data_IF_153738047438
#
_entry.id   IF_153738047438
#
_cell.length_a   1.000
_cell.length_b   1.000
_cell.length_c   1.000
_cell.angle_alpha   90.00
_cell.angle_beta   90.00
_cell.angle_gamma   90.00
#
_symmetry.space_group_name_H-M   'P 1'
#
loop_
_entity.id
_entity.type
_entity.pdbx_description
1 polymer ?
#
# COMPACT_ATOMS: atom_id res chain seq x y z
N UNK A 1 -1.29 29.19 24.22
CA UNK A 1 -1.52 28.25 22.70
C UNK A 1 -2.36 29.24 21.77
N UNK A 2 -1.19 29.73 20.85
CA UNK A 2 -1.95 30.74 19.41
C UNK A 2 -2.92 29.75 19.58
N UNK A 3 -4.28 29.57 18.88
CA UNK A 3 -4.76 28.31 17.67
C UNK A 3 -4.38 28.78 16.82
N UNK A 4 -3.72 27.16 16.21
CA UNK A 4 -3.73 26.97 14.66
C UNK A 4 -4.91 27.32 13.76
N UNK A 5 -4.67 28.05 12.67
CA UNK A 5 -5.68 28.02 11.52
C UNK A 5 -5.89 26.68 10.83
N UNK A 6 -6.86 26.73 10.28
CA UNK A 6 -7.35 25.53 9.59
C UNK A 6 -8.23 25.78 8.81
N UNK A 7 -7.64 25.31 7.18
CA UNK A 7 -8.46 25.28 6.07
C UNK A 7 -9.06 24.32 5.27
N UNK A 8 -10.28 23.77 5.33
CA UNK A 8 -10.24 22.93 4.55
C UNK A 8 -10.98 22.61 3.09
N UNK A 9 -10.23 22.03 2.05
CA UNK A 9 -10.76 22.31 0.47
C UNK A 9 -12.14 21.85 0.55
N UNK A 10 -12.96 23.68 -0.05
CA UNK A 10 -14.38 23.46 -0.05
C UNK A 10 -14.33 22.58 -1.46
N UNK A 11 -15.54 21.96 -1.75
CA UNK A 11 -16.17 21.24 -2.27
C UNK A 11 -15.89 19.83 -2.16
N UNK A 12 -14.93 19.44 -2.05
CA UNK A 12 -14.29 17.62 -1.23
C UNK A 12 -15.40 16.93 -0.62
N UNK A 13 -15.24 16.00 -1.19
CA UNK A 13 -16.33 14.50 -0.34
C UNK A 13 -17.69 14.82 0.21
N UNK A 14 -18.62 15.21 -0.57
CA UNK A 14 -19.99 15.16 -0.66
C UNK A 14 -20.75 13.57 -0.66
N UNK A 15 -21.27 13.67 0.16
CA UNK A 15 -22.46 12.36 0.57
C UNK A 15 -23.72 11.92 -1.02
N UNK A 16 -23.01 10.87 -1.21
CA UNK A 16 -24.36 10.47 -2.78
C UNK A 16 -25.97 9.82 -2.19
N UNK A 17 -25.82 9.87 -0.48
CA UNK A 17 -26.78 8.75 -0.25
C UNK A 17 -26.22 8.12 0.59
N UNK A 18 -27.46 7.07 1.19
CA UNK A 18 -26.73 5.70 2.00
C UNK A 18 -26.53 5.15 1.08
N UNK A 19 -25.59 4.27 1.54
CA UNK A 19 -24.65 2.95 0.98
C UNK A 19 -24.74 1.88 2.12
N UNK A 20 -24.20 0.65 1.58
CA UNK A 20 -23.93 -0.37 2.25
C UNK A 20 -23.33 -0.78 2.99
N UNK A 21 -22.81 -0.88 4.56
CA UNK A 21 -21.78 -0.81 5.25
C UNK A 21 -21.72 -2.37 5.91
N UNK A 22 -20.62 -2.69 6.20
CA UNK A 22 -20.50 -4.05 7.40
C UNK A 22 -21.53 -4.01 8.50
N UNK A 23 -21.59 -2.99 8.51
CA UNK A 23 -22.91 -3.22 9.97
C UNK A 23 -24.34 -3.77 9.86
N UNK A 24 -24.24 -3.12 8.20
CA UNK A 24 -25.71 -3.81 7.81
C UNK A 24 -25.83 -4.98 7.47
N UNK A 25 -24.77 -5.81 6.94
CA UNK A 25 -24.40 -6.97 6.31
C UNK A 25 -24.64 -7.85 7.94
N UNK A 26 -24.25 -7.29 9.43
CA UNK A 26 -23.89 -7.68 10.40
C UNK A 26 -25.22 -7.50 11.24
N UNK A 27 -25.91 -6.43 11.02
CA UNK A 27 -27.63 -6.22 11.53
C UNK A 27 -28.47 -7.20 10.40
N UNK A 28 -28.30 -7.40 9.13
CA UNK A 28 -28.98 -8.33 8.64
C UNK A 28 -28.72 -9.60 8.91
N UNK A 29 -28.28 -10.21 9.66
CA UNK A 29 -27.82 -11.59 9.98
C UNK A 29 -28.46 -12.38 10.57
N UNK A 30 -29.46 -13.41 9.88
CA UNK A 30 -30.38 -14.61 10.02
C UNK A 30 -30.71 -14.47 11.59
N UNK A 31 -29.27 -14.37 12.14
CA UNK A 31 -29.28 -15.06 14.03
C UNK A 31 -29.21 -13.53 14.57
N UNK A 32 -29.79 -12.58 14.14
CA UNK A 32 -29.67 -11.51 14.84
C UNK A 32 -30.27 -10.93 15.90
N UNK A 33 -31.37 -11.61 16.29
CA UNK A 33 -32.45 -11.39 17.20
C UNK A 33 -31.92 -12.42 18.55
N UNK A 34 -30.88 -13.28 18.40
CA UNK A 34 -29.90 -14.39 18.89
C UNK A 34 -29.33 -13.51 19.69
N UNK A 35 -28.47 -12.33 19.08
CA UNK A 35 -27.32 -11.10 19.69
C UNK A 35 -27.73 -10.96 20.91
N UNK A 36 -29.00 -10.56 21.24
CA UNK A 36 -29.32 -9.80 22.65
C UNK A 36 -29.66 -11.07 23.64
N UNK A 37 -29.44 -12.73 23.40
CA UNK A 37 -29.80 -13.76 24.31
C UNK A 37 -28.59 -14.52 24.39
N UNK A 38 -28.12 -14.59 23.05
CA UNK A 38 -27.20 -15.36 23.37
C UNK A 38 -25.86 -14.97 23.97
N UNK A 39 -25.48 -15.33 25.48
CA UNK A 39 -24.15 -14.87 26.47
C UNK A 39 -23.23 -14.87 25.09
N UNK A 40 -22.58 -15.92 24.70
CA UNK A 40 -21.81 -16.71 23.89
C UNK A 40 -21.51 -15.59 22.09
N UNK A 41 -22.55 -14.90 21.72
CA UNK A 41 -22.36 -14.22 21.10
C UNK A 41 -21.20 -13.16 20.87
N UNK A 42 -20.74 -13.09 19.67
CA UNK A 42 -19.15 -12.19 19.88
C UNK A 42 -19.02 -10.57 20.20
N UNK A 43 -20.31 -10.33 19.77
CA UNK A 43 -21.16 -8.68 20.22
C UNK A 43 -22.39 -8.45 19.89
N UNK A 44 -23.03 -7.92 21.22
CA UNK A 44 -24.56 -7.51 21.26
C UNK A 44 -25.07 -6.74 20.35
N UNK A 45 -23.84 -5.45 19.80
CA UNK A 45 -24.05 -4.79 18.99
C UNK A 45 -23.20 -3.52 18.34
N UNK A 46 -23.75 -2.55 17.99
CA UNK A 46 -22.39 -1.58 17.24
C UNK A 46 -21.82 -1.24 18.59
N UNK A 47 -22.13 -1.10 19.87
CA UNK A 47 -20.89 -0.88 20.91
C UNK A 47 -19.79 -1.25 21.26
N UNK A 48 -20.70 -2.65 21.76
CA UNK A 48 -19.22 -3.82 21.72
C UNK A 48 -18.16 -3.85 20.49
N UNK A 49 -18.54 -4.11 19.65
CA UNK A 49 -17.73 -4.43 18.33
C UNK A 49 -16.39 -2.70 18.01
N UNK A 50 -17.19 -1.88 18.50
CA UNK A 50 -15.98 -0.86 18.79
C UNK A 50 -15.20 -1.01 19.97
N UNK A 51 -15.31 -1.55 21.07
CA UNK A 51 -14.73 -1.65 21.70
C UNK A 51 -13.27 -2.64 21.98
N UNK A 52 -13.20 -3.03 20.53
CA UNK A 52 -11.79 -3.69 20.98
C UNK A 52 -11.39 -4.60 21.94
N UNK A 53 -11.61 -5.72 22.07
CA UNK A 53 -11.50 -6.68 23.40
C UNK A 53 -9.70 -6.97 23.33
N UNK A 54 -9.26 -7.19 24.38
CA UNK A 54 -7.62 -7.13 24.44
C UNK A 54 -7.14 -8.91 24.04
N UNK A 55 -6.22 -8.93 23.48
CA UNK A 55 -5.79 -10.32 23.19
C UNK A 55 -6.09 -10.60 24.12
N UNK A 56 -5.39 -10.86 25.96
CA UNK A 56 -5.49 -11.84 26.79
C UNK A 56 -7.05 -12.00 26.59
N UNK A 57 -8.22 -11.41 26.57
CA UNK A 57 -9.58 -11.95 26.36
C UNK A 57 -9.91 -12.90 25.12
N UNK A 58 -9.60 -12.73 24.18
CA UNK A 58 -9.32 -13.42 23.11
C UNK A 58 -8.74 -14.76 23.26
N UNK A 59 -7.90 -14.85 23.50
CA UNK A 59 -6.97 -16.23 23.66
C UNK A 59 -7.91 -16.46 25.45
N UNK A 60 -8.04 -16.11 26.13
CA UNK A 60 -9.12 -17.42 27.35
C UNK A 60 -10.77 -17.68 26.65
N UNK A 61 -11.37 -17.42 25.33
CA UNK A 61 -12.17 -17.85 25.15
C UNK A 61 -11.97 -18.60 23.51
N UNK A 62 -10.40 -18.87 23.38
CA UNK A 62 -10.54 -19.69 21.93
C UNK A 62 -10.23 -21.38 22.15
N UNK A 63 -10.91 -21.97 22.88
CA UNK A 63 -10.55 -23.59 23.17
C UNK A 63 -11.99 -23.83 22.73
N UNK A 64 -13.29 -23.01 22.29
CA UNK A 64 -14.40 -23.82 21.83
C UNK A 64 -14.97 -23.71 20.71
N UNK A 65 -15.14 -25.14 19.88
CA UNK A 65 -15.65 -25.00 18.88
C UNK A 65 -17.03 -24.47 18.30
N UNK A 66 -17.47 -23.70 18.82
CA UNK A 66 -19.03 -22.66 19.06
C UNK A 66 -17.75 -21.70 18.23
N UNK A 67 -16.93 -21.39 18.56
CA UNK A 67 -16.48 -19.73 18.29
C UNK A 67 -15.83 -19.66 16.91
N UNK A 68 -15.45 -21.08 16.09
CA UNK A 68 -15.49 -20.99 14.56
C UNK A 68 -16.81 -20.99 13.90
N UNK A 69 -17.80 -21.36 14.46
CA UNK A 69 -18.94 -21.43 13.67
C UNK A 69 -19.49 -19.68 13.89
N UNK A 70 -19.26 -18.85 15.10
CA UNK A 70 -19.33 -17.54 15.33
C UNK A 70 -18.39 -17.02 14.21
N UNK A 71 -17.74 -17.28 14.01
CA UNK A 71 -16.50 -16.31 12.95
C UNK A 71 -16.74 -16.52 11.90
N UNK A 72 -17.56 -17.64 11.39
CA UNK A 72 -18.42 -18.16 10.24
C UNK A 72 -19.41 -17.07 9.66
N UNK A 73 -20.02 -16.60 10.99
CA UNK A 73 -21.36 -15.49 10.65
C UNK A 73 -20.45 -13.76 10.42
N UNK A 74 -19.82 -13.65 11.10
CA UNK A 74 -18.65 -12.58 10.92
C UNK A 74 -19.00 -12.24 8.72
N UNK A 75 -19.01 -10.78 8.40
CA UNK A 75 -19.19 -10.41 7.07
C UNK A 75 -18.05 -10.68 7.07
N UNK A 76 -17.79 -12.30 5.65
CA UNK A 76 -16.36 -12.44 5.15
C UNK A 76 -15.54 -11.16 5.08
N UNK A 77 -14.41 -11.29 5.20
CA UNK A 77 -13.19 -9.84 5.04
C UNK A 77 -12.84 -10.62 3.25
N UNK A 78 -12.25 -9.69 2.43
CA UNK A 78 -11.64 -10.37 1.51
C UNK A 78 -11.30 -11.11 1.19
N UNK A 79 -11.71 -12.18 -0.04
CA UNK A 79 -11.82 -13.57 -0.71
C UNK A 79 -10.71 -13.38 -0.75
N UNK A 80 -9.90 -14.56 -0.94
CA UNK A 80 -8.62 -15.20 -1.82
C UNK A 80 -9.30 -15.59 -3.06
N UNK A 81 -8.56 -15.17 -3.95
CA UNK A 81 -8.27 -15.61 -5.39
C UNK A 81 -6.98 -16.14 -6.08
N UNK A 82 -6.97 -16.67 -6.83
CA UNK A 82 -5.47 -17.17 -7.25
C UNK A 82 -5.83 -17.25 -8.50
N UNK A 83 -4.67 -16.96 -9.32
CA UNK A 83 -4.44 -16.85 -11.47
C UNK A 83 -3.20 -17.63 -11.51
N UNK A 84 -3.09 -18.59 -12.39
CA UNK A 84 -1.66 -18.99 -13.42
C UNK A 84 -1.09 -18.06 -13.63
N UNK A 85 -0.30 -17.76 -13.81
CA UNK A 85 0.76 -16.32 -14.41
C UNK A 85 1.87 -16.87 -15.62
N UNK A 86 1.84 -16.70 -16.61
CA UNK A 86 2.80 -17.22 -17.42
C UNK A 86 3.83 -16.17 -17.73
N UNK A 87 4.98 -16.25 -17.12
CA UNK A 87 6.17 -15.58 -17.29
C UNK A 87 7.05 -15.00 -18.60
N UNK A 88 7.71 -14.45 -19.47
CA UNK A 88 8.07 -14.79 -20.47
C UNK A 88 8.90 -15.68 -20.86
N UNK A 89 9.63 -16.48 -19.81
CA UNK A 89 10.82 -17.24 -20.51
C UNK A 89 10.13 -18.59 -19.01
N UNK A 90 10.52 -19.83 -19.87
CA UNK A 90 10.21 -21.01 -18.96
C UNK A 90 10.96 -21.26 -17.52
N UNK A 91 9.53 -22.04 -16.79
CA UNK A 91 10.32 -21.36 -15.28
C UNK A 91 9.64 -23.50 -15.04
N UNK A 92 10.46 -23.82 -14.04
CA UNK A 92 10.87 -25.09 -13.67
C UNK A 92 9.23 -25.61 -13.42
N UNK A 93 8.80 -24.66 -12.49
CA UNK A 93 7.27 -25.19 -12.42
C UNK A 93 6.02 -23.99 -12.33
N UNK A 94 4.91 -24.04 -12.77
CA UNK A 94 3.96 -23.33 -13.18
C UNK A 94 3.73 -22.94 -11.99
N UNK A 95 3.32 -20.64 -12.06
CA UNK A 95 3.63 -20.20 -11.37
C UNK A 95 1.89 -19.87 -11.05
N UNK A 96 2.11 -19.65 -9.76
CA UNK A 96 0.50 -19.10 -9.48
C UNK A 96 0.45 -18.16 -8.38
N UNK A 97 -0.32 -16.79 -8.53
CA UNK A 97 -0.76 -15.51 -7.41
C UNK A 97 -2.21 -16.05 -6.88
N UNK A 98 -1.58 -15.85 -5.48
CA UNK A 98 -2.80 -15.92 -4.62
C UNK A 98 -2.47 -14.15 -4.02
N UNK A 99 -4.06 -13.90 -4.12
CA UNK A 99 -4.36 -12.32 -4.04
C UNK A 99 -5.69 -12.00 -3.52
N UNK A 100 -6.26 -10.80 -2.40
CA UNK A 100 -7.31 -10.78 -2.56
C UNK A 100 -7.69 -9.38 -3.94
N UNK A 101 -8.97 -8.70 -4.11
CA UNK A 101 -9.50 -8.00 -4.92
C UNK A 101 -9.35 -6.46 -4.27
N UNK A 102 -8.13 -5.57 -4.74
CA UNK A 102 -7.50 -4.44 -3.35
C UNK A 102 -8.75 -3.46 -3.38
N UNK A 103 -10.22 -3.76 -4.41
CA UNK A 103 -10.80 -2.49 -3.90
C UNK A 103 -11.88 -2.55 -2.29
N UNK A 104 -12.01 -4.57 -2.27
CA UNK A 104 -12.52 -5.20 -1.56
C UNK A 104 -11.22 -5.20 -0.08
N UNK A 105 -10.17 -4.87 -0.02
CA UNK A 105 -9.14 -4.73 0.41
C UNK A 105 -9.01 -2.97 1.39
N UNK A 106 -9.61 -2.17 0.43
CA UNK A 106 -9.54 -0.67 0.82
C UNK A 106 -10.95 -0.51 1.72
N UNK A 107 -12.10 -1.32 0.85
CA UNK A 107 -13.32 -1.66 1.85
C UNK A 107 -12.87 -1.80 3.50
N UNK A 108 -12.06 -3.29 3.81
CA UNK A 108 -12.52 -3.74 4.80
C UNK A 108 -11.49 -2.84 5.38
N UNK A 109 -10.55 -2.02 4.97
CA UNK A 109 -9.76 -1.04 6.17
C UNK A 109 -10.89 -0.16 6.54
N UNK A 110 -11.19 0.55 5.92
CA UNK A 110 -12.27 1.44 5.59
C UNK A 110 -13.16 1.46 7.01
N UNK A 111 -14.23 0.20 6.68
CA UNK A 111 -15.23 -0.67 7.51
C UNK A 111 -14.08 -0.97 9.03
N UNK A 112 -13.26 -1.32 8.82
CA UNK A 112 -12.87 -1.52 10.38
C UNK A 112 -12.78 -0.84 11.24
N UNK A 113 -13.90 -1.47 12.22
CA UNK A 113 -14.07 -0.71 13.85
C UNK A 113 -12.70 0.70 14.46
N UNK A 114 -11.45 0.00 14.51
CA UNK A 114 -10.61 0.14 14.95
C UNK A 114 -10.50 1.65 14.05
N UNK A 115 -10.81 1.81 12.87
CA UNK A 115 -10.66 3.42 12.55
C UNK A 115 -11.66 4.57 11.86
N UNK A 116 -13.00 3.41 12.74
CA UNK A 116 -14.34 4.48 13.11
C UNK A 116 -14.09 5.87 13.89
N UNK A 117 -14.43 7.01 12.83
CA UNK A 117 -13.97 8.17 13.32
C UNK A 117 -12.62 8.98 12.88
N UNK A 118 -11.85 7.81 12.15
CA UNK A 118 -10.33 8.21 12.42
C UNK A 118 -10.64 8.03 10.85
N UNK A 119 -10.94 7.91 10.11
CA UNK A 119 -10.72 8.36 8.27
C UNK A 119 -10.97 9.17 8.05
N UNK A 120 -10.23 10.12 7.05
CA UNK A 120 -10.39 11.63 7.22
C UNK A 120 -10.37 11.47 5.42
N UNK A 121 -11.62 12.16 4.88
CA UNK A 121 -11.51 12.23 3.47
C UNK A 121 -11.44 13.58 2.73
N UNK A 122 -11.34 14.45 3.65
CA UNK A 122 -11.39 16.28 2.56
C UNK A 122 -9.81 16.58 3.27
N UNK A 123 -8.81 17.11 2.58
CA UNK A 123 -7.38 18.35 2.64
C UNK A 123 -8.05 18.80 3.16
N UNK A 124 -6.91 19.15 4.00
CA UNK A 124 -6.41 20.54 4.76
C UNK A 124 -5.45 21.33 4.94
N UNK A 125 -5.56 22.59 4.95
CA UNK A 125 -4.17 23.39 5.36
C UNK A 125 -4.40 23.69 6.39
N UNK A 126 -2.83 22.90 7.11
CA UNK A 126 -2.88 23.47 8.77
C UNK A 126 -1.68 24.65 8.35
N UNK A 127 -2.01 25.60 9.48
CA UNK A 127 -1.13 26.79 9.91
C UNK A 127 -0.59 27.20 10.99
N UNK A 128 1.08 26.89 11.52
CA UNK A 128 1.53 27.31 12.88
C UNK A 128 1.17 29.00 13.33
N UNK A 129 0.31 29.92 12.35
CA UNK A 129 0.36 30.96 12.99
C UNK A 129 -0.75 32.04 11.85
N UNK A 130 -1.04 33.02 12.09
CA UNK A 130 -2.26 33.50 11.35
C UNK A 130 -2.22 33.91 9.68
N UNK A 131 -1.02 34.52 9.91
CA UNK A 131 -0.30 35.06 8.75
C UNK A 131 -0.08 34.09 7.93
N UNK A 132 -0.76 32.80 7.59
CA UNK A 132 -0.43 31.64 6.61
C UNK A 132 0.92 31.40 6.51
N UNK A 133 1.96 31.80 6.64
CA UNK A 133 3.34 31.37 6.04
C UNK A 133 3.96 29.94 6.63
N UNK A 134 3.66 29.62 7.97
CA UNK A 134 4.17 28.04 8.08
C UNK A 134 3.05 26.88 8.41
N UNK A 135 3.05 26.26 7.27
CA UNK A 135 1.82 25.15 7.22
C UNK A 135 2.69 23.89 8.14
N UNK A 136 1.92 23.31 8.61
CA UNK A 136 2.07 21.83 9.73
C UNK A 136 1.22 21.04 8.72
N UNK A 137 2.68 19.75 8.31
CA UNK A 137 2.30 18.55 7.52
C UNK A 137 2.46 17.45 8.82
N UNK A 138 0.88 16.87 9.02
CA UNK A 138 1.37 15.64 10.51
C UNK A 138 0.57 14.70 9.59
N UNK A 139 0.29 14.73 8.39
CA UNK A 139 -0.63 13.39 7.87
C UNK A 139 -0.79 13.65 6.20
N UNK A 140 -0.57 12.22 4.96
CA UNK A 140 -1.34 12.77 3.98
C UNK A 140 -2.03 13.98 3.38
N UNK A 141 -3.48 14.10 4.04
CA UNK A 141 -4.17 15.13 3.35
C UNK A 141 -4.10 16.54 4.18
N UNK A 142 -2.91 16.51 4.63
CA UNK A 142 -2.14 17.63 4.84
C UNK A 142 -1.04 18.38 4.23
N UNK A 143 -1.00 17.42 3.45
CA UNK A 143 -0.07 17.98 2.40
C UNK A 143 -0.17 18.12 1.48
N UNK A 144 0.51 19.23 0.53
CA UNK A 144 0.05 20.10 -0.97
C UNK A 144 0.09 19.22 -1.65
N UNK A 145 0.05 17.87 -2.08
CA UNK A 145 0.21 16.75 -2.93
C UNK A 145 -1.14 16.63 -2.86
N UNK A 146 -1.51 16.26 -1.58
CA UNK A 146 -3.38 15.54 -1.41
C UNK A 146 -4.04 16.99 -1.31
N UNK A 147 -4.16 18.08 -1.41
CA UNK A 147 -4.68 18.83 -1.80
C UNK A 147 -4.56 19.55 -3.38
N UNK A 148 -3.70 19.47 -3.75
CA UNK A 148 -3.19 19.34 -5.58
C UNK A 148 -4.27 18.43 -6.00
N UNK A 149 -3.78 16.89 -6.00
CA UNK A 149 -5.12 15.91 -6.64
C UNK A 149 -6.05 16.25 -6.57
N UNK A 150 -6.55 16.63 -5.26
CA UNK A 150 -8.15 16.81 -4.67
C UNK A 150 -8.77 17.81 -5.47
N UNK A 151 -8.34 19.53 -5.94
CA UNK A 151 -8.48 20.43 -6.67
C UNK A 151 -8.57 19.99 -7.72
N UNK A 152 -7.96 18.46 -8.82
CA UNK A 152 -8.43 18.54 -9.73
C UNK A 152 -9.19 17.46 -10.02
N UNK A 153 -10.24 17.17 -9.14
CA UNK A 153 -11.17 16.63 -8.99
C UNK A 153 -12.64 17.25 -9.16
N UNK A 154 -13.55 16.77 -9.54
CA UNK A 154 -14.82 17.01 -9.32
C UNK A 154 -15.51 17.08 -8.05
N UNK A 155 -15.90 18.77 -7.87
CA UNK A 155 -16.51 19.03 -6.66
C UNK A 155 -17.66 17.54 -6.35
N UNK A 156 -17.65 17.60 -4.43
CA UNK A 156 -18.31 15.98 -4.61
C UNK A 156 -17.34 14.68 -4.67
N UNK A 157 -16.13 14.68 -5.04
CA UNK A 157 -15.35 13.75 -4.99
C UNK A 157 -14.38 13.68 -3.98
N UNK A 158 -13.78 12.16 -3.75
CA UNK A 158 -12.71 12.41 -2.69
C UNK A 158 -11.75 11.43 -3.24
N UNK A 159 -10.46 11.55 -2.24
CA UNK A 159 -9.61 10.37 -2.55
C UNK A 159 -9.10 9.89 -1.39
N UNK A 160 -8.52 8.33 -2.06
CA UNK A 160 -8.45 7.48 -1.41
C UNK A 160 -7.24 7.36 -1.39
N UNK A 161 -6.11 7.74 -0.85
CA UNK A 161 -4.60 7.42 -1.43
C UNK A 161 -3.92 5.99 -0.83
N UNK A 162 -3.55 5.26 -1.88
CA UNK A 162 -3.52 3.90 -1.67
C UNK A 162 -2.18 3.42 -1.51
N UNK A 163 -2.22 2.93 -0.18
CA UNK A 163 -0.21 2.62 0.27
C UNK A 163 -0.20 1.32 -0.11
N UNK A 164 1.17 0.86 -1.15
CA UNK A 164 1.58 -0.33 -1.12
C UNK A 164 2.35 -0.63 -0.46
N UNK A 165 2.90 -1.77 0.21
CA UNK A 165 4.24 -2.72 0.63
C UNK A 165 4.50 -4.02 -0.12
N UNK A 166 5.69 -3.78 0.08
CA UNK A 166 6.80 -5.02 -0.33
C UNK A 166 7.88 -5.35 0.32
N UNK A 167 8.14 -6.48 0.36
CA UNK A 167 9.58 -7.52 1.43
C UNK A 167 10.28 -8.60 0.76
N UNK A 168 11.08 -8.15 0.03
CA UNK A 168 11.50 -9.73 -0.59
C UNK A 168 12.43 -10.49 0.33
N UNK A 169 12.97 -10.00 1.37
CA UNK A 169 13.52 -10.01 2.42
C UNK A 169 12.84 -11.32 2.87
N UNK A 170 11.10 -11.29 3.29
CA UNK A 170 10.61 -11.91 3.56
C UNK A 170 10.01 -12.65 3.00
N UNK A 171 10.44 -13.76 3.17
CA UNK A 171 9.85 -14.99 1.92
C UNK A 171 8.84 -15.58 3.10
N UNK A 172 7.67 -15.96 2.71
CA UNK A 172 6.66 -16.71 2.77
C UNK A 172 6.58 -18.09 2.09
N UNK A 173 5.95 -18.75 3.07
CA UNK A 173 6.09 -19.87 2.55
C UNK A 173 4.59 -20.45 2.57
N UNK A 174 4.15 -20.78 1.85
CA UNK A 174 2.35 -21.46 1.49
C UNK A 174 2.63 -22.56 0.39
N UNK A 175 2.67 -24.01 1.85
CA UNK A 175 2.96 -24.98 0.97
C UNK A 175 3.90 -25.28 0.88
N UNK A 176 4.45 -25.76 -0.06
CA UNK A 176 5.13 -25.77 -0.88
C UNK A 176 6.21 -24.93 -2.16
N UNK A 177 5.56 -23.51 -1.85
CA UNK A 177 5.67 -22.74 -2.78
C UNK A 177 6.32 -21.33 -1.70
N UNK A 178 7.08 -20.77 -2.18
CA UNK A 178 7.90 -20.02 -1.94
C UNK A 178 7.09 -18.36 -2.57
N UNK A 179 6.66 -17.52 -2.13
CA UNK A 179 6.58 -15.93 -2.19
C UNK A 179 6.49 -15.02 -1.34
N UNK A 180 7.09 -13.94 -2.24
CA UNK A 180 6.88 -12.65 -1.76
C UNK A 180 5.55 -11.73 -1.43
N UNK A 181 5.13 -11.11 0.18
CA UNK A 181 4.19 -10.64 0.19
C UNK A 181 3.94 -9.09 -0.25
N UNK A 182 2.91 -9.04 -0.69
CA UNK A 182 2.42 -7.33 -1.25
C UNK A 182 1.53 -7.12 -0.13
N UNK A 183 1.37 -6.39 0.22
CA UNK A 183 0.55 -5.63 1.38
C UNK A 183 -0.31 -3.80 0.94
N UNK A 184 -1.55 -4.05 1.16
CA UNK A 184 -2.14 -2.44 0.94
C UNK A 184 -2.27 -2.24 2.07
N UNK A 185 -2.65 -0.79 2.32
CA UNK A 185 -3.00 0.59 3.28
C UNK A 185 -3.69 1.83 2.73
N UNK A 186 -4.07 2.26 3.54
CA UNK A 186 -4.84 3.48 3.29
C UNK A 186 -4.36 4.65 4.14
N UNK A 187 -3.85 5.56 3.30
CA UNK A 187 -3.45 6.88 3.51
C UNK A 187 -4.09 8.01 4.60
N UNK A 188 -5.43 7.73 4.55
CA UNK A 188 -6.57 8.57 4.74
C UNK A 188 -6.75 8.26 6.18
N UNK A 189 -6.12 6.79 7.00
CA UNK A 189 -6.19 6.60 8.87
C UNK A 189 -4.97 7.64 9.15
N UNK A 190 -5.88 8.50 9.87
CA UNK A 190 -5.13 8.92 11.42
C UNK A 190 -3.60 8.90 11.46
N UNK A 191 -2.34 9.03 11.33
CA UNK A 191 -1.28 8.51 11.51
C UNK A 191 -1.26 8.07 13.23
N UNK A 192 -1.47 8.80 14.32
CA UNK A 192 -1.82 8.43 15.75
C UNK A 192 -2.48 7.05 15.82
N UNK A 193 -3.43 6.43 14.65
CA UNK A 193 -3.85 5.36 14.82
C UNK A 193 -3.25 4.56 14.33
N UNK A 194 -2.44 4.31 12.58
CA UNK A 194 -0.98 4.09 12.44
C UNK A 194 -0.22 3.41 12.78
N UNK A 195 0.08 3.95 13.95
CA UNK A 195 1.74 3.92 14.35
C UNK A 195 1.21 3.47 15.93
N UNK A 196 0.22 3.06 16.47
CA UNK A 196 -0.37 2.24 17.52
C UNK A 196 -0.05 1.18 16.98
N UNK A 197 1.06 0.53 16.97
CA UNK A 197 1.69 -1.05 16.71
C UNK A 197 1.04 -2.04 16.76
N UNK A 198 -0.58 -1.76 16.22
CA UNK A 198 -1.29 -3.19 16.38
C UNK A 198 -1.46 -3.70 14.97
N UNK A 199 -1.12 -4.58 14.50
CA UNK A 199 -0.53 -5.07 13.40
C UNK A 199 -1.56 -5.18 11.61
N UNK A 200 -2.89 -4.18 12.15
CA UNK A 200 -4.16 -4.65 11.10
C UNK A 200 -4.26 -3.47 10.22
N UNK A 201 -3.29 -2.21 10.51
CA UNK A 201 -2.95 -1.14 9.28
C UNK A 201 -2.79 -1.60 8.01
N UNK A 202 -1.83 -2.56 7.66
CA UNK A 202 -1.76 -3.29 6.35
C UNK A 202 -2.67 -4.44 6.13
N UNK A 203 -3.08 -4.86 4.98
CA UNK A 203 -3.67 -6.34 4.81
C UNK A 203 -2.54 -6.53 3.67
N UNK A 204 -2.79 -8.06 4.01
CA UNK A 204 -1.67 -8.94 2.50
C UNK A 204 -2.91 -8.58 1.92
N UNK A 205 -2.66 -8.38 0.34
CA UNK A 205 -3.03 -8.12 -1.15
C UNK A 205 -2.75 -8.89 -1.64
N UNK A 206 -1.51 -9.32 -1.74
CA UNK A 206 -1.02 -10.80 -2.90
C UNK A 206 -0.16 -11.47 -2.20
N UNK A 207 0.46 -12.71 -2.95
CA UNK A 207 1.48 -13.38 -2.69
C UNK A 207 2.12 -13.56 -4.35
N UNK A 208 3.34 -13.10 -4.17
CA UNK A 208 3.85 -12.62 -5.84
C UNK A 208 4.76 -13.93 -5.52
N UNK A 209 4.84 -14.80 -6.57
CA UNK A 209 5.82 -16.36 -6.58
C UNK A 209 7.18 -15.76 -7.35
N UNK A 210 8.30 -16.63 -6.26
CA UNK A 210 9.53 -16.35 -6.87
C UNK A 210 9.71 -17.52 -8.06
N UNK A 211 10.14 -17.04 -9.32
CA UNK A 211 10.45 -17.87 -10.26
C UNK A 211 11.46 -18.57 -10.07
N UNK A 212 11.54 -19.91 -10.65
CA UNK A 212 12.87 -20.73 -10.71
C UNK A 212 12.97 -21.17 -12.50
N UNK A 213 13.77 -20.10 -12.76
CA UNK A 213 14.03 -20.14 -14.35
C UNK A 213 14.99 -21.17 -14.80
N UNK A 214 14.44 -22.05 -15.89
CA UNK A 214 15.30 -23.01 -16.83
C UNK A 214 16.83 -22.59 -17.65
N UNK A 215 17.60 -23.20 -17.01
CA UNK A 215 18.86 -22.66 -18.27
C UNK A 215 19.41 -20.49 -18.46
N UNK A 216 18.84 -20.06 -16.90
CA UNK A 216 19.16 -18.82 -17.34
C UNK A 216 20.54 -18.02 -16.41
N UNK A 217 21.09 -17.33 -17.06
CA UNK A 217 21.88 -16.12 -16.48
C UNK A 217 21.50 -15.55 -15.34
N UNK A 218 22.33 -15.62 -14.08
CA UNK A 218 22.08 -14.68 -13.02
C UNK A 218 21.44 -13.36 -13.26
N UNK A 219 22.06 -12.46 -14.58
CA UNK A 219 22.01 -11.16 -14.53
C UNK A 219 20.33 -11.45 -15.23
N UNK A 220 20.30 -11.86 -16.00
CA UNK A 220 18.81 -12.73 -17.18
C UNK A 220 17.61 -12.97 -15.46
N UNK A 221 18.03 -13.21 -15.08
CA UNK A 221 17.14 -14.04 -13.84
C UNK A 221 16.79 -12.84 -12.92
N UNK A 222 17.17 -12.12 -12.89
CA UNK A 222 16.63 -10.84 -11.21
C UNK A 222 16.26 -9.76 -13.19
N UNK A 223 16.33 -9.64 -13.90
CA UNK A 223 15.38 -8.82 -14.89
C UNK A 223 13.97 -9.44 -14.89
N UNK A 224 14.55 -11.04 -15.63
CA UNK A 224 12.68 -11.43 -15.74
C UNK A 224 11.90 -11.63 -14.49
N UNK A 225 12.55 -11.87 -13.68
CA UNK A 225 11.87 -11.71 -11.70
C UNK A 225 11.38 -10.42 -11.97
N UNK A 226 12.06 -9.22 -11.89
CA UNK A 226 11.07 -8.11 -11.72
C UNK A 226 10.08 -7.75 -13.24
N UNK A 227 10.30 -7.98 -13.94
CA UNK A 227 9.39 -8.65 -14.97
C UNK A 227 7.85 -9.33 -14.41
N UNK A 228 8.26 -10.52 -14.34
CA UNK A 228 7.19 -10.88 -13.71
C UNK A 228 6.35 -10.24 -12.13
N UNK A 229 7.32 -9.39 -11.30
CA UNK A 229 6.90 -8.83 -10.29
C UNK A 229 6.06 -7.60 -10.88
N UNK A 230 6.43 -7.04 -11.95
CA UNK A 230 5.56 -5.97 -12.57
C UNK A 230 4.24 -6.31 -13.28
N UNK A 231 3.96 -7.44 -13.71
CA UNK A 231 3.06 -8.53 -14.36
C UNK A 231 1.98 -8.35 -13.21
N UNK A 232 2.40 -8.93 -12.20
CA UNK A 232 1.67 -9.49 -11.12
C UNK A 232 1.11 -8.30 -10.05
N UNK A 233 2.06 -7.34 -9.98
CA UNK A 233 1.45 -5.79 -9.72
C UNK A 233 0.35 -5.31 -10.34
N UNK A 234 0.80 -5.13 -11.41
CA UNK A 234 -0.08 -4.39 -12.83
C UNK A 234 -1.45 -5.49 -12.65
N UNK A 235 -1.51 -6.88 -12.80
CA UNK A 235 -2.50 -7.71 -12.69
C UNK A 235 -3.83 -7.88 -11.49
N UNK A 236 -3.18 -7.30 -10.16
CA UNK A 236 -3.47 -6.66 -8.74
C UNK A 236 -4.45 -5.87 -8.58
N UNK A 237 -3.49 -4.66 -9.20
CA UNK A 237 -4.08 -3.50 -8.54
C UNK A 237 -4.77 -2.92 -9.94
N UNK A 238 -5.20 -3.77 -11.20
CA UNK A 238 -6.07 -2.87 -12.06
C UNK A 238 -7.14 -2.50 -11.60
N UNK A 239 -8.35 -2.87 -10.41
CA UNK A 239 -9.25 -2.46 -10.35
C UNK A 239 -8.64 -0.94 -9.62
N UNK A 240 -8.04 -0.60 -9.11
CA UNK A 240 -7.33 0.61 -8.52
C UNK A 240 -7.20 1.38 -9.49
N UNK A 241 -6.12 1.07 -10.45
CA UNK A 241 -5.91 2.18 -11.79
C UNK A 241 -6.97 2.32 -12.63
N UNK A 242 -8.25 2.00 -12.38
CA UNK A 242 -9.74 1.98 -13.28
C UNK A 242 -10.02 2.97 -11.84
N UNK A 243 -10.16 2.90 -11.33
CA UNK A 243 -10.70 3.97 -9.94
C UNK A 243 -9.94 4.91 -9.56
N UNK A 244 -8.92 5.01 -9.76
CA UNK A 244 -7.64 6.01 -9.64
C UNK A 244 -7.95 7.33 -10.91
N UNK A 245 -8.94 6.74 -12.54
CA UNK A 245 -9.14 7.52 -13.55
C UNK A 245 -10.53 7.80 -13.72
N UNK A 246 -11.18 7.19 -13.44
CA UNK A 246 -12.80 6.70 -13.66
C UNK A 246 -13.06 7.19 -12.43
N UNK A 247 -12.49 7.10 -10.96
CA UNK A 247 -13.80 7.41 -9.58
C UNK A 247 -13.86 5.96 -9.69
N UNK A 248 -14.55 5.44 -8.17
CA UNK A 248 -15.42 4.25 -7.93
C UNK A 248 -16.32 4.86 -6.80
N UNK A 249 -17.75 4.35 -7.11
CA UNK A 249 -18.72 4.53 -5.40
C UNK A 249 -18.26 3.50 -4.62
N UNK A 250 -18.08 3.79 -3.35
CA UNK A 250 -17.93 3.07 -1.78
C UNK A 250 -18.47 3.97 -0.81
N UNK A 251 -18.60 3.04 0.33
CA UNK A 251 -20.00 3.51 2.00
C UNK A 251 -18.41 3.81 1.90
N UNK A 252 -18.44 5.34 3.00
CA UNK A 252 -17.62 5.15 4.18
C UNK A 252 -18.02 4.48 5.05
N UNK A 253 -17.24 4.59 6.56
CA UNK A 253 -17.41 3.45 7.80
C UNK A 253 -19.17 4.02 8.65
N UNK A 254 -19.56 5.16 7.89
CA UNK A 254 -20.79 5.55 8.72
C UNK A 254 -22.31 5.37 7.33
N UNK A 255 -21.44 4.76 6.39
CA UNK A 255 -22.69 4.13 5.52
C UNK A 255 -22.77 5.25 4.28
N UNK A 256 -22.39 6.66 4.40
CA UNK A 256 -22.45 7.01 3.36
C UNK A 256 -21.80 6.91 2.08
N UNK A 257 -22.49 7.39 0.64
CA UNK A 257 -21.71 6.59 0.06
C UNK A 257 -20.95 8.23 -1.02
N UNK A 258 -19.71 7.77 -1.03
CA UNK A 258 -19.03 8.61 -1.52
C UNK A 258 -18.49 7.99 -2.69
N UNK A 259 -17.62 9.18 -3.39
CA UNK A 259 -17.19 9.00 -5.13
C UNK A 259 -16.17 9.04 -4.72
N UNK A 260 -15.15 8.02 -5.00
CA UNK A 260 -13.63 8.22 -4.70
C UNK A 260 -12.72 7.65 -6.20
N UNK A 261 -11.39 8.83 -5.82
CA UNK A 261 -10.38 8.37 -6.79
C UNK A 261 -9.12 7.79 -5.44
N UNK A 262 -8.62 6.41 -6.06
CA UNK A 262 -7.35 6.04 -5.47
C UNK A 262 -6.02 5.79 -5.86
N UNK A 263 -5.43 7.24 -5.92
CA UNK A 263 -4.14 7.25 -6.27
C UNK A 263 -3.39 6.64 -5.48
N UNK A 264 -1.70 6.36 -6.13
CA UNK A 264 -1.19 5.74 -5.51
C UNK A 264 -0.35 6.60 -5.02
N UNK A 265 -0.38 7.12 -3.51
CA UNK A 265 -0.05 7.43 -2.32
C UNK A 265 1.93 7.02 -1.86
N UNK A 266 2.06 6.10 -1.27
CA UNK A 266 3.03 5.37 -1.23
C UNK A 266 3.40 4.21 -1.89
N UNK A 267 4.85 4.01 -2.02
CA UNK A 267 4.76 2.30 -2.27
C UNK A 267 6.35 1.90 -1.30
N UNK A 268 6.34 1.52 0.16
CA UNK A 268 6.85 1.17 0.69
C UNK A 268 7.62 -0.04 0.42
N UNK A 269 9.00 0.49 0.25
CA UNK A 269 9.75 -0.61 0.06
C UNK A 269 11.51 -0.32 0.40
N UNK A 270 12.58 -1.12 0.82
CA UNK A 270 13.77 -0.83 0.69
C UNK A 270 14.41 -0.66 -0.64
N UNK A 271 15.80 -0.47 -0.24
CA UNK A 271 16.35 0.32 -1.82
C UNK A 271 16.98 -0.46 -3.22
N UNK A 272 17.24 -1.72 -2.46
CA UNK A 272 16.97 -2.91 -3.89
C UNK A 272 16.08 -3.21 -4.72
N UNK A 273 14.34 -3.15 -3.69
CA UNK A 273 13.21 -3.13 -4.25
C UNK A 273 12.71 -1.94 -4.83
N UNK A 274 13.39 -0.82 -4.59
CA UNK A 274 13.06 0.67 -4.90
C UNK A 274 13.63 0.51 -6.63
N UNK A 275 14.97 -0.19 -6.78
CA UNK A 275 15.04 -0.04 -8.36
C UNK A 275 14.59 -1.13 -9.04
N UNK A 276 14.22 -2.19 -8.44
CA UNK A 276 12.83 -3.18 -8.86
C UNK A 276 12.03 -2.74 -9.28
N UNK A 277 11.06 -1.68 -8.49
CA UNK A 277 9.87 -0.99 -8.65
C UNK A 277 10.25 0.42 -9.85
N UNK A 278 11.19 0.88 -9.82
CA UNK A 278 11.35 2.13 -10.82
C UNK A 278 11.89 1.96 -11.98
N UNK A 279 12.09 0.56 -12.23
CA UNK A 279 13.09 0.01 -13.21
C UNK A 279 14.19 0.79 -13.80
N UNK A 280 15.34 0.93 -12.60
CA UNK A 280 16.42 1.55 -12.86
C UNK A 280 17.21 0.36 -12.08
N UNK A 281 18.87 0.75 -13.02
CA UNK A 281 19.54 -0.16 -12.61
C UNK A 281 20.33 -0.31 -10.95
N UNK A 282 20.76 -0.92 -10.24
CA UNK A 282 21.28 -0.65 -8.59
C UNK A 282 22.31 0.21 -8.36
N UNK A 283 22.74 0.88 -9.48
CA UNK A 283 23.56 1.67 -9.38
C UNK A 283 23.59 3.35 -9.90
N UNK A 284 21.73 3.48 -9.79
CA UNK A 284 21.34 4.35 -10.50
C UNK A 284 20.52 5.22 -9.41
N UNK A 285 20.13 6.67 -9.16
CA UNK A 285 18.97 6.72 -7.97
C UNK A 285 17.81 6.44 -8.88
N UNK A 286 17.06 5.84 -7.98
CA UNK A 286 15.54 5.60 -8.13
C UNK A 286 14.41 6.44 -9.16
N UNK A 287 14.77 7.80 -8.81
CA UNK A 287 14.44 8.96 -9.96
C UNK A 287 14.79 8.78 -11.12
N UNK A 288 14.62 8.10 -12.23
CA UNK A 288 14.86 8.66 -13.62
C UNK A 288 13.44 8.87 -14.83
N UNK A 289 14.02 9.88 -15.81
CA UNK A 289 13.02 10.96 -16.47
C UNK A 289 13.17 9.99 -18.11
N UNK A 290 13.64 8.74 -18.02
CA UNK A 290 14.20 7.95 -19.65
C UNK A 290 12.72 7.45 -19.58
N UNK A 291 12.24 7.70 -20.99
CA UNK A 291 11.05 6.59 -21.42
C UNK A 291 11.32 5.22 -22.50
N UNK A 292 10.86 3.98 -22.21
CA UNK A 292 10.34 2.86 -22.66
C UNK A 292 10.85 2.99 -24.32
N UNK A 293 10.15 3.58 -25.13
CA UNK A 293 10.07 3.76 -26.62
C UNK A 293 11.15 3.92 -27.08
N UNK A 294 12.80 4.04 -26.66
CA UNK A 294 13.86 4.41 -27.08
C UNK A 294 14.54 2.73 -27.24
N UNK A 295 14.18 1.30 -26.87
CA UNK A 295 14.97 0.66 -26.68
C UNK A 295 14.04 -0.44 -27.60
N UNK A 296 15.01 -1.24 -28.15
CA UNK A 296 14.70 -2.36 -29.31
C UNK A 296 13.48 -3.20 -28.59
N UNK A 297 13.41 -3.98 -29.03
CA UNK A 297 12.47 -5.33 -29.61
C UNK A 297 12.24 -5.94 -28.33
N UNK A 298 11.54 -5.90 -26.82
CA UNK A 298 12.11 -6.85 -25.60
C UNK A 298 11.78 -8.25 -25.72
N UNK A 299 11.22 -8.87 -26.85
CA UNK A 299 11.37 -9.97 -27.21
C UNK A 299 12.68 -10.79 -27.57
N UNK A 300 13.19 -9.91 -27.84
CA UNK A 300 15.02 -9.56 -28.27
C UNK A 300 15.77 -9.64 -27.03
N UNK A 301 15.36 -10.27 -25.49
CA UNK A 301 15.81 -10.27 -24.38
C UNK A 301 16.98 -9.52 -23.88
N UNK A 302 18.20 -10.57 -24.57
CA UNK A 302 20.04 -10.04 -24.59
C UNK A 302 20.11 -8.71 -25.35
N UNK A 303 19.50 -8.50 -26.24
CA UNK A 303 20.26 -7.21 -27.35
C UNK A 303 18.96 -5.88 -26.41
N UNK A 304 18.07 -6.37 -25.99
CA UNK A 304 17.14 -5.45 -25.09
C UNK A 304 17.49 -4.75 -23.83
N UNK A 305 18.37 -5.83 -23.00
CA UNK A 305 18.75 -5.48 -21.85
C UNK A 305 20.02 -4.63 -22.06
N UNK A 306 20.87 -4.95 -22.74
CA UNK A 306 22.13 -4.39 -23.20
C UNK A 306 22.02 -2.85 -23.83
N UNK A 307 20.65 -2.60 -24.28
CA UNK A 307 20.39 -1.15 -24.56
C UNK A 307 19.71 -0.86 -23.54
N UNK A 308 19.39 -1.19 -22.61
CA UNK A 308 18.43 -0.55 -21.10
C UNK A 308 19.29 -0.21 -20.44
N UNK A 309 21.21 -1.07 -20.21
CA UNK A 309 22.06 -0.63 -19.24
C UNK A 309 22.51 0.76 -20.11
N UNK A 310 22.92 0.48 -21.32
CA UNK A 310 23.52 2.25 -21.42
C UNK A 310 22.56 3.51 -20.82
N UNK A 311 21.70 3.37 -20.49
CA UNK A 311 20.40 4.29 -19.57
C UNK A 311 20.58 4.05 -18.18
N UNK A 312 21.08 3.54 -17.67
CA UNK A 312 21.03 2.63 -16.17
C UNK A 312 19.46 2.14 -16.11
N UNK A 313 18.91 1.33 -16.80
CA UNK A 313 17.43 1.09 -17.03
C UNK A 313 17.69 -0.75 -16.54
N UNK A 314 16.85 -1.40 -15.83
CA UNK A 314 16.76 -2.58 -15.29
C UNK A 314 16.19 -3.36 -16.46
N UNK A 315 15.84 -2.87 -17.25
CA UNK A 315 15.29 -3.09 -18.58
C UNK A 315 13.29 -4.02 -18.16
N UNK A 316 12.82 -3.31 -17.58
CA UNK A 316 11.80 -3.79 -17.56
C UNK A 316 10.54 -3.00 -18.72
N UNK A 317 9.71 -3.34 -19.25
CA UNK A 317 9.22 -3.13 -20.28
C UNK A 317 7.90 -2.39 -20.14
N UNK A 318 6.98 -2.59 -18.94
CA UNK A 318 5.54 -2.55 -19.10
C UNK A 318 5.92 -2.08 -16.99
N UNK A 319 6.47 -1.20 -16.59
CA UNK A 319 6.23 -0.76 -15.19
C UNK A 319 4.84 -0.54 -15.18
N UNK A 320 4.34 -1.12 -13.88
CA UNK A 320 2.88 -1.42 -13.32
C UNK A 320 2.21 0.23 -13.21
N UNK A 321 3.11 1.11 -12.86
CA UNK A 321 2.65 2.56 -12.67
C UNK A 321 2.34 3.42 -13.64
N UNK A 322 2.77 2.97 -14.44
CA UNK A 322 2.51 3.94 -15.92
C UNK A 322 1.11 4.20 -16.36
N UNK A 323 -0.02 3.32 -15.88
CA UNK A 323 -1.27 3.63 -16.15
C UNK A 323 -1.21 3.30 -15.28
N UNK A 324 -1.24 4.49 -13.66
CA UNK A 324 -1.98 4.21 -12.93
C UNK A 324 -2.17 5.98 -12.89
N UNK A 325 -3.41 6.36 -13.04
CA UNK A 325 -3.41 8.02 -12.66
C UNK A 325 -2.98 8.75 -11.91
N UNK A 326 -1.99 9.77 -12.00
CA UNK A 326 -1.10 10.66 -11.19
C UNK A 326 0.40 9.36 -10.33
N UNK A 327 0.54 8.62 -10.80
CA UNK A 327 1.72 7.88 -10.16
C UNK A 327 2.76 8.54 -10.69
N UNK A 328 3.99 8.76 -10.16
CA UNK A 328 5.22 8.76 -10.47
C UNK A 328 5.59 8.47 -9.67
N UNK A 329 6.91 7.74 -9.91
CA UNK A 329 8.01 7.21 -8.72
C UNK A 329 8.80 8.36 -7.72
N UNK A 330 8.66 9.83 -8.24
CA UNK A 330 9.04 10.66 -7.32
C UNK A 330 8.32 10.75 -6.40
N UNK A 331 7.10 10.75 -6.75
CA UNK A 331 5.88 11.24 -5.66
C UNK A 331 5.37 9.64 -4.68
N UNK A 332 5.46 8.91 -4.98
CA UNK A 332 4.93 7.75 -4.48
C UNK A 332 6.46 6.94 -3.86
N UNK A 333 7.76 6.79 -4.20
CA UNK A 333 8.38 6.71 -2.97
C UNK A 333 9.04 7.39 -1.98
N UNK A 334 8.78 6.88 -1.02
CA UNK A 334 9.46 7.63 0.23
C UNK A 334 10.90 7.76 -0.33
N UNK A 335 11.37 8.99 0.58
CA UNK A 335 12.93 9.24 0.71
C UNK A 335 13.26 8.03 1.62
N UNK A 336 13.59 6.92 2.06
CA UNK A 336 14.53 6.16 3.11
C UNK A 336 15.62 7.83 3.65
N UNK A 337 15.01 8.33 4.42
CA UNK A 337 15.70 9.18 4.73
C UNK A 337 16.92 8.56 5.58
N UNK A 338 16.29 7.91 7.14
CA UNK A 338 17.08 6.95 7.55
C UNK A 338 18.32 5.98 7.25
N UNK A 339 18.05 5.54 5.78
CA UNK A 339 18.95 4.36 5.47
C UNK A 339 19.93 5.32 5.01
N UNK A 340 19.83 6.12 3.71
CA UNK A 340 20.47 7.10 3.04
C UNK A 340 21.18 8.18 3.44
N UNK A 341 20.83 8.46 4.78
CA UNK A 341 21.83 9.67 5.79
C UNK A 341 22.39 8.66 6.65
N UNK A 342 22.04 7.65 6.81
CA UNK A 342 23.27 6.43 7.72
C UNK A 342 24.29 6.16 6.87
N UNK A 343 23.43 5.58 5.42
CA UNK A 343 24.56 4.63 4.64
C UNK A 343 25.86 5.97 4.30
N UNK A 344 25.02 7.16 3.86
CA UNK A 344 25.89 8.36 3.57
C UNK A 344 26.98 8.93 4.33
N UNK A 345 26.73 8.73 5.49
CA UNK A 345 27.03 9.46 6.49
C UNK A 345 28.49 8.16 7.06
N UNK A 346 28.05 7.08 7.31
CA UNK A 346 28.75 5.55 8.21
C UNK A 346 29.75 4.91 6.79
N UNK A 347 28.60 4.54 5.78
CA UNK A 347 29.03 3.49 4.98
C UNK A 347 29.42 4.00 3.30
N UNK A 348 29.63 5.37 3.21
CA UNK A 348 29.72 6.54 1.94
C UNK A 348 31.01 7.10 2.69
N UNK A 349 31.57 7.90 1.97
CA UNK A 349 32.80 9.24 1.69
C UNK A 349 32.88 10.09 3.17
N UNK A 350 32.07 10.72 3.92
CA UNK A 350 31.89 11.27 4.79
C UNK A 350 32.62 10.77 6.34
N UNK A 351 32.47 9.84 6.78
CA UNK A 351 33.01 9.21 7.98
C UNK A 351 34.75 9.04 7.49
N UNK A 352 34.47 8.43 6.29
CA UNK A 352 36.17 8.21 5.94
C UNK A 352 37.29 9.72 5.87
N UNK A 353 36.33 10.90 5.37
CA UNK A 353 36.43 11.92 5.44
C UNK A 353 37.00 13.05 6.48
N UNK A 354 36.35 12.27 7.58
CA UNK A 354 36.35 12.70 9.04
C UNK A 354 37.40 11.88 9.20
N UNK A 355 37.64 10.83 9.41
CA UNK A 355 38.81 9.94 9.93
C UNK A 355 40.20 10.76 9.55
N UNK A 356 40.14 11.03 8.05
CA UNK A 356 41.14 11.46 6.87
C UNK A 356 41.60 12.98 7.49
N UNK A 357 40.52 13.49 7.70
CA UNK A 357 41.24 15.01 8.17
C UNK A 357 41.61 15.37 10.54
N UNK A 358 40.66 14.24 11.17
CA UNK A 358 40.69 14.57 12.34
C UNK A 358 41.40 13.48 13.06
N UNK A 359 41.51 12.32 12.32
CA UNK A 359 42.44 10.93 12.67
C UNK A 359 41.54 10.55 14.13
N UNK A 360 41.81 8.94 13.69
CA UNK A 360 40.63 8.07 13.84
C UNK A 360 40.52 8.24 15.58
N UNK A 361 41.63 9.05 16.50
CA UNK A 361 41.66 9.51 18.01
C UNK A 361 41.04 10.46 18.40
N UNK A 362 40.39 10.78 17.42
CA UNK A 362 39.85 12.34 18.11
C UNK A 362 38.10 12.08 17.55
N UNK A 363 38.05 11.11 16.85
CA UNK A 363 36.84 11.13 17.13
C UNK A 363 35.62 10.29 17.81
N UNK A 364 35.14 10.86 18.54
CA UNK A 364 34.22 9.75 20.25
C UNK A 364 33.06 9.23 19.16
N UNK A 365 33.53 8.26 19.10
CA UNK A 365 32.21 7.02 18.43
C UNK A 365 31.45 6.11 19.09
#
# INVERSE_FOLDING_TARGET
MKPHKNISLSGASANFGPGHTFMDDFDADPYSLEHDKNLYYPFHGKGEWYSGLSMAAINQGLSLPALCKHIEMLPAGPQWKFKHVVPESPTKKSLQVFFHGAIECLKALMHSPMYAGHIKFIPKKIYATADNLHCVYSEWLTGEHAWELQDALLDGATLLGVIISSDKMHITQVGNHQAHPLLISLANIAVNIFNKGTLNSFILLALIPLPKFVHMTKCLHVVLADWLLHQVISMVITLLKKAAELGCMTSDPLGNLKYCFTPLNAYITYTPEQHAITCVSSNASPVTMVTTKKFGDPLHLHSYFKACQKYQLNGVPCPFWVDWALAEPSSFLPLELLHHLHNMFWDDHDHDWCIRILEANELDL
#
